data_IF_927812927786
#
_entry.id   IF_927812927786
#
_cell.length_a   1.000
_cell.length_b   1.000
_cell.length_c   1.000
_cell.angle_alpha   90.00
_cell.angle_beta   90.00
_cell.angle_gamma   90.00
#
_symmetry.space_group_name_H-M   'P 1'
#
loop_
_entity.id
_entity.type
_entity.pdbx_description
1 polymer ?
#
# COMPACT_ATOMS: atom_id res chain seq x y z
N UNK A 1 3.68 7.14 -9.86
CA UNK A 1 3.90 6.87 -11.16
C UNK A 1 5.54 6.83 -11.61
N UNK A 2 6.19 7.87 -11.89
CA UNK A 2 7.48 8.18 -12.23
C UNK A 2 8.97 8.16 -11.04
N UNK A 3 8.56 7.66 -10.08
CA UNK A 3 8.99 7.42 -8.66
C UNK A 3 9.36 6.13 -9.35
N UNK A 4 8.54 5.17 -9.32
CA UNK A 4 8.52 3.97 -9.74
C UNK A 4 9.20 3.40 -10.85
N UNK A 5 8.77 3.84 -11.77
CA UNK A 5 9.65 4.34 -13.35
C UNK A 5 11.29 4.30 -12.98
N UNK A 6 11.57 5.68 -12.77
CA UNK A 6 12.95 5.65 -11.97
C UNK A 6 13.89 4.47 -11.18
N UNK A 7 12.76 4.08 -10.32
CA UNK A 7 13.55 2.69 -9.60
C UNK A 7 13.43 2.00 -9.73
N UNK A 8 12.85 1.20 -11.39
CA UNK A 8 12.99 0.70 -11.82
C UNK A 8 14.17 0.40 -12.51
N UNK A 9 14.85 1.75 -13.23
CA UNK A 9 15.56 1.62 -14.31
C UNK A 9 16.91 1.57 -13.03
N UNK A 10 16.69 2.66 -11.89
CA UNK A 10 18.24 2.32 -11.13
C UNK A 10 18.90 0.93 -10.78
N UNK A 11 17.12 0.10 -10.43
CA UNK A 11 17.43 -1.01 -9.76
C UNK A 11 18.18 -1.95 -11.05
N UNK A 12 18.02 -2.11 -12.16
CA UNK A 12 18.50 -2.79 -13.43
C UNK A 12 19.75 -1.98 -14.03
N UNK A 13 19.99 -0.75 -13.94
CA UNK A 13 21.14 -0.06 -14.22
C UNK A 13 22.30 -0.83 -13.21
N UNK A 14 21.50 -0.96 -11.92
CA UNK A 14 22.86 -1.44 -10.18
C UNK A 14 23.11 -2.41 -10.75
N UNK A 15 22.19 -3.42 -10.81
CA UNK A 15 22.55 -5.03 -10.34
C UNK A 15 22.81 -5.55 -12.42
N UNK A 16 22.56 -5.00 -13.54
CA UNK A 16 22.31 -5.64 -15.27
C UNK A 16 21.30 -6.48 -14.62
N UNK A 17 20.61 -6.85 -13.66
CA UNK A 17 19.31 -7.57 -14.09
C UNK A 17 18.21 -7.11 -14.50
N UNK A 18 17.48 -7.86 -15.24
CA UNK A 18 16.11 -7.11 -16.14
C UNK A 18 14.78 -7.66 -15.54
N UNK A 19 14.48 -8.58 -14.98
CA UNK A 19 13.34 -9.03 -14.27
C UNK A 19 13.06 -7.97 -12.90
N UNK A 20 11.77 -7.65 -12.60
CA UNK A 20 11.37 -7.05 -11.23
C UNK A 20 10.17 -8.21 -10.94
N UNK A 21 9.54 -8.37 -9.75
CA UNK A 21 8.88 -8.57 -8.85
C UNK A 21 7.52 -7.54 -8.51
N UNK A 22 6.51 -7.90 -8.45
CA UNK A 22 5.53 -7.19 -7.63
C UNK A 22 4.39 -8.17 -7.57
N UNK A 23 3.38 -7.54 -6.68
CA UNK A 23 2.64 -8.45 -5.82
C UNK A 23 1.25 -8.28 -6.87
N UNK A 24 0.26 -9.61 -7.28
CA UNK A 24 -1.11 -9.20 -6.95
C UNK A 24 -1.34 -8.06 -6.20
N UNK A 25 -3.03 -7.64 -6.73
CA UNK A 25 -3.31 -6.52 -5.49
C UNK A 25 -2.67 -5.59 -5.25
N UNK A 26 -1.19 -5.42 -5.76
CA UNK A 26 -0.82 -4.03 -5.39
C UNK A 26 -1.12 -2.81 -6.67
N UNK A 27 -0.78 -1.77 -6.13
CA UNK A 27 -0.58 -0.38 -6.88
C UNK A 27 0.18 0.42 -7.00
N UNK A 28 1.44 0.85 -7.79
CA UNK A 28 2.66 0.89 -8.45
C UNK A 28 2.70 2.26 -9.35
N UNK A 29 1.10 2.97 -9.47
CA UNK A 29 1.46 3.57 -10.70
C UNK A 29 0.46 2.73 -11.67
N UNK A 30 0.28 3.85 -13.17
CA UNK A 30 -0.63 4.15 -14.12
C UNK A 30 0.11 4.07 -15.18
N UNK A 31 1.84 4.68 -15.55
CA UNK A 31 2.34 5.11 -16.47
C UNK A 31 2.77 3.61 -17.14
N UNK A 32 3.35 3.46 -18.28
CA UNK A 32 3.48 2.15 -18.91
C UNK A 32 4.58 0.99 -18.41
N UNK A 33 6.08 1.72 -17.06
CA UNK A 33 6.69 0.80 -16.52
C UNK A 33 5.85 0.55 -15.14
N UNK A 34 5.24 1.54 -14.77
CA UNK A 34 4.90 1.41 -12.84
C UNK A 34 3.46 0.87 -13.38
N UNK A 35 2.96 1.12 -14.00
CA UNK A 35 1.18 0.10 -14.21
C UNK A 35 2.04 -1.55 -14.41
N UNK A 36 3.36 -2.06 -15.43
CA UNK A 36 3.68 -3.31 -15.29
C UNK A 36 3.59 -3.74 -13.70
N UNK A 37 3.75 -2.56 -13.09
CA UNK A 37 4.03 -3.48 -11.83
C UNK A 37 3.12 -3.44 -10.48
N UNK A 38 1.66 -2.70 -11.02
CA UNK A 38 0.54 -2.81 -10.94
C UNK A 38 -0.23 -4.49 -10.83
N UNK A 39 -0.81 -4.71 -9.74
CA UNK A 39 -1.29 -5.91 -9.58
C UNK A 39 -2.97 -6.23 -10.10
N UNK A 40 -3.66 -4.97 -9.90
CA UNK A 40 -4.73 -5.01 -9.82
C UNK A 40 -5.66 -4.50 -11.72
N UNK A 41 -7.11 -4.55 -11.54
CA UNK A 41 -7.82 -4.19 -13.16
C UNK A 41 -7.00 -3.44 -13.79
N UNK A 42 -6.56 -1.96 -13.40
CA UNK A 42 -6.18 -0.74 -13.77
C UNK A 42 -4.61 -1.29 -14.54
N UNK A 43 -4.15 -2.21 -14.47
CA UNK A 43 -3.15 -2.80 -15.25
C UNK A 43 -3.74 -3.55 -16.85
N UNK A 44 -4.83 -4.08 -17.04
CA UNK A 44 -5.25 -5.11 -18.10
C UNK A 44 -5.14 -3.84 -19.66
N UNK A 45 -5.67 -2.19 -19.51
CA UNK A 45 -5.67 -1.92 -20.96
C UNK A 45 -4.14 -1.74 -21.58
N UNK A 46 -2.89 -2.35 -20.29
CA UNK A 46 -1.69 -2.19 -20.42
C UNK A 46 -1.15 -3.56 -21.29
N UNK A 47 -2.00 -4.70 -21.54
CA UNK A 47 -1.52 -5.61 -21.58
C UNK A 47 -1.79 -6.03 -23.61
N UNK A 48 -0.90 -6.35 -24.25
CA UNK A 48 0.56 -6.93 -23.41
C UNK A 48 1.41 -6.38 -23.00
N UNK A 49 2.18 -6.72 -22.16
CA UNK A 49 2.91 -5.40 -21.23
C UNK A 49 4.41 -5.98 -21.47
N UNK A 50 5.25 -5.24 -20.56
CA UNK A 50 6.80 -5.38 -20.97
C UNK A 50 7.02 -6.68 -20.15
N UNK A 51 7.82 -7.38 -21.34
CA UNK A 51 8.49 -8.56 -20.86
C UNK A 51 9.46 -8.41 -19.07
N UNK A 52 9.41 -9.32 -18.44
CA UNK A 52 10.32 -9.69 -17.15
C UNK A 52 9.90 -8.60 -16.02
N UNK A 53 8.35 -8.41 -16.21
CA UNK A 53 7.44 -8.05 -14.92
C UNK A 53 6.77 -9.38 -14.37
N UNK A 54 7.17 -9.68 -13.13
CA UNK A 54 6.31 -10.58 -12.57
C UNK A 54 5.38 -10.46 -11.21
N UNK A 55 4.59 -11.32 -11.52
CA UNK A 55 3.72 -11.38 -10.12
C UNK A 55 3.51 -12.52 -9.34
N UNK A 56 3.76 -12.09 -8.13
CA UNK A 56 3.53 -13.28 -7.00
C UNK A 56 2.27 -12.66 -6.22
N UNK A 57 1.83 -13.83 -5.14
CA UNK A 57 0.78 -13.51 -4.29
C UNK A 57 1.34 -12.63 -2.86
N UNK A 58 0.53 -11.70 -2.71
CA UNK A 58 0.23 -10.73 -1.46
C UNK A 58 -0.05 -11.55 -0.01
N UNK A 59 0.53 -11.99 0.94
CA UNK A 59 -0.18 -12.50 1.90
C UNK A 59 -1.05 -11.91 2.57
N UNK A 60 -2.36 -12.18 2.01
CA UNK A 60 -3.89 -11.80 2.46
C UNK A 60 -4.81 -12.57 3.14
N UNK A 61 -4.11 -12.84 4.57
CA UNK A 61 -4.84 -14.01 5.26
C UNK A 61 -6.30 -14.17 5.07
N UNK A 62 -7.28 -12.99 5.34
CA UNK A 62 -8.50 -13.25 5.16
C UNK A 62 -9.00 -13.65 4.34
N UNK A 63 -8.90 -13.41 2.85
CA UNK A 63 -9.30 -14.09 1.63
C UNK A 63 -8.51 -15.74 1.36
N UNK A 64 -7.40 -16.10 1.82
CA UNK A 64 -7.10 -17.16 1.71
C UNK A 64 -7.83 -18.48 2.08
N UNK A 65 -8.14 -19.20 0.77
CA UNK A 65 -9.16 -20.98 1.39
C UNK A 65 -8.42 -21.86 1.79
N UNK A 66 -7.15 -21.33 2.56
CA UNK A 66 -6.44 -22.40 3.63
C UNK A 66 -6.42 -22.18 4.83
N UNK A 67 -6.73 -22.42 5.55
CA UNK A 67 -6.47 -22.18 7.43
C UNK A 67 -5.32 -22.00 8.00
N UNK A 68 -4.80 -21.06 8.32
CA UNK A 68 -3.42 -21.17 9.04
C UNK A 68 -3.55 -21.47 10.63
N UNK A 69 -2.88 -21.88 11.10
CA UNK A 69 -2.91 -22.11 12.08
C UNK A 69 -2.24 -20.90 13.09
N UNK A 70 -1.60 -19.80 12.72
CA UNK A 70 -0.45 -19.03 13.09
C UNK A 70 -0.20 -17.81 11.96
N UNK A 71 0.06 -16.47 12.43
CA UNK A 71 0.59 -15.43 11.20
C UNK A 71 2.26 -16.12 11.05
N UNK A 72 2.60 -17.20 11.71
CA UNK A 72 3.74 -17.94 11.59
C UNK A 72 3.93 -18.66 10.36
N UNK A 73 2.91 -19.62 10.46
CA UNK A 73 2.95 -20.49 9.48
C UNK A 73 2.52 -19.93 8.06
N UNK A 74 1.52 -18.55 7.79
CA UNK A 74 1.16 -17.86 6.94
C UNK A 74 2.43 -17.31 6.32
N UNK A 75 3.48 -16.62 7.21
CA UNK A 75 4.54 -15.93 6.99
C UNK A 75 5.38 -16.76 6.19
N UNK A 76 5.54 -18.30 6.70
CA UNK A 76 6.14 -19.70 6.29
C UNK A 76 5.92 -19.82 4.76
N UNK A 77 4.62 -20.08 4.75
CA UNK A 77 3.73 -20.33 3.43
C UNK A 77 3.89 -19.54 2.35
N UNK A 78 4.33 -18.46 2.65
CA UNK A 78 4.03 -17.60 1.59
C UNK A 78 5.53 -16.97 0.99
N UNK A 79 6.36 -17.23 2.17
CA UNK A 79 7.84 -16.85 1.60
C UNK A 79 8.47 -18.21 0.91
N UNK A 80 8.16 -19.32 0.94
CA UNK A 80 8.20 -20.24 0.31
C UNK A 80 7.83 -20.43 -0.85
N UNK A 81 6.54 -19.98 -1.22
CA UNK A 81 6.14 -19.79 -2.12
C UNK A 81 6.77 -18.32 -3.33
N UNK A 82 7.09 -17.46 -2.60
CA UNK A 82 7.92 -16.31 -3.53
C UNK A 82 9.57 -17.08 -3.42
N UNK A 83 9.93 -17.56 -2.99
CA UNK A 83 11.48 -18.37 -3.26
C UNK A 83 11.16 -19.51 -4.27
N UNK A 84 10.30 -20.56 -4.45
CA UNK A 84 10.17 -20.91 -5.29
C UNK A 84 10.00 -20.32 -6.91
N UNK A 85 8.70 -19.36 -6.42
CA UNK A 85 8.91 -17.98 -7.78
C UNK A 85 10.05 -17.48 -8.15
N UNK A 86 11.13 -17.57 -7.92
CA UNK A 86 12.05 -16.38 -7.51
C UNK A 86 13.30 -17.45 -8.37
N UNK A 87 13.26 -18.97 -7.87
CA UNK A 87 13.86 -19.91 -8.62
C UNK A 87 13.63 -20.30 -9.65
N UNK A 88 12.29 -20.44 -10.35
CA UNK A 88 11.68 -20.86 -11.27
C UNK A 88 12.15 -19.47 -12.47
N UNK A 89 11.99 -17.94 -12.06
CA UNK A 89 12.44 -17.07 -12.65
C UNK A 89 13.75 -17.05 -13.18
N UNK A 90 14.98 -18.04 -12.76
CA UNK A 90 16.23 -17.73 -12.56
C UNK A 90 16.55 -16.64 -12.13
N UNK A 91 16.99 -16.78 -10.78
CA UNK A 91 17.34 -15.35 -9.53
C UNK A 91 18.87 -14.33 -9.87
N UNK A 92 19.59 -15.18 -11.28
CA UNK A 92 20.42 -14.28 -11.83
C UNK A 92 19.87 -13.12 -12.49
N UNK A 93 18.41 -13.00 -12.98
CA UNK A 93 17.86 -12.47 -13.50
C UNK A 93 16.89 -11.57 -12.95
N UNK A 94 17.21 -11.56 -11.76
CA UNK A 94 15.96 -10.83 -10.98
C UNK A 94 16.87 -9.74 -10.35
N UNK A 95 16.54 -8.28 -10.69
CA UNK A 95 16.84 -6.83 -10.30
C UNK A 95 16.22 -6.70 -9.49
N UNK A 96 14.59 -7.16 -8.87
CA UNK A 96 14.11 -6.58 -7.66
C UNK A 96 12.78 -7.25 -7.37
N UNK A 97 12.74 -6.93 -6.29
CA UNK A 97 11.41 -6.90 -5.28
C UNK A 97 10.66 -5.87 -5.18
N UNK A 98 9.48 -5.56 -5.86
CA UNK A 98 8.70 -4.04 -5.57
C UNK A 98 7.73 -4.54 -4.48
N UNK A 99 7.55 -3.48 -3.43
CA UNK A 99 6.80 -3.98 -2.14
C UNK A 99 6.00 -2.44 -2.04
N UNK A 100 4.63 -2.52 -1.91
CA UNK A 100 4.33 -1.57 -0.68
C UNK A 100 4.67 -2.18 0.39
N UNK A 101 4.99 -0.90 1.25
CA UNK A 101 5.55 -2.02 2.60
C UNK A 101 3.87 -2.69 3.31
N UNK A 102 2.87 -1.79 2.98
CA UNK A 102 1.04 -2.16 3.04
C UNK A 102 0.54 -1.68 2.05
N UNK A 103 -0.11 -2.84 1.18
CA UNK A 103 -0.89 -2.65 -0.15
C UNK A 103 -1.88 -2.05 0.40
N UNK A 104 -1.88 -0.46 -0.02
CA UNK A 104 -2.89 0.39 0.38
C UNK A 104 -3.69 0.20 -0.35
N UNK A 105 -4.23 1.41 -1.85
CA UNK A 105 -5.58 1.40 -2.12
C UNK A 105 -6.51 0.21 -2.59
N UNK A 106 -5.72 -1.58 -2.41
CA UNK A 106 -6.48 -2.40 -2.38
C UNK A 106 -7.19 -3.57 -1.39
N UNK A 107 -7.04 -2.07 -0.13
CA UNK A 107 -7.57 -2.60 0.84
C UNK A 107 -6.76 -3.00 2.41
N UNK A 108 -5.47 -1.84 2.33
CA UNK A 108 -5.06 -1.80 3.37
C UNK A 108 -4.92 -3.61 4.21
N UNK A 109 -3.67 -3.83 2.86
CA UNK A 109 -3.34 -5.89 3.60
C UNK A 109 -1.92 -5.32 4.55
N UNK A 110 -1.89 -5.83 5.83
CA UNK A 110 -0.87 -5.59 6.15
C UNK A 110 -0.62 -6.97 6.28
N UNK A 111 1.42 -7.02 6.16
CA UNK A 111 1.86 -8.10 6.13
C UNK A 111 1.41 -8.47 7.43
N UNK A 112 1.79 -9.82 7.20
CA UNK A 112 1.58 -11.03 8.59
C UNK A 112 3.32 -10.86 9.45
N UNK A 113 3.67 -10.74 10.63
CA UNK A 113 4.41 -10.92 11.19
C UNK A 113 5.64 -11.77 10.52
N UNK A 114 6.48 -11.12 10.44
CA UNK A 114 8.05 -11.69 10.07
C UNK A 114 8.44 -11.84 8.38
N UNK A 115 6.58 -11.82 7.42
CA UNK A 115 7.07 -12.04 6.19
C UNK A 115 7.89 -10.67 5.61
N UNK A 116 7.69 -9.19 5.60
CA UNK A 116 8.76 -8.25 5.07
C UNK A 116 9.89 -8.45 6.00
N UNK A 117 10.61 -9.05 6.77
CA UNK A 117 11.72 -9.86 7.55
C UNK A 117 12.29 -10.65 6.46
N UNK A 118 11.67 -11.56 6.52
CA UNK A 118 11.74 -12.58 5.16
C UNK A 118 12.02 -12.54 3.51
N UNK A 119 11.31 -11.74 3.31
CA UNK A 119 11.77 -11.04 2.17
C UNK A 119 12.76 -10.30 2.18
N UNK A 120 13.55 -9.85 2.70
CA UNK A 120 14.10 -9.12 2.66
C UNK A 120 15.68 -9.98 2.84
N UNK A 121 15.28 -11.29 4.05
CA UNK A 121 16.42 -11.85 3.53
C UNK A 121 16.47 -13.01 2.26
N UNK A 122 15.55 -13.05 1.64
CA UNK A 122 15.26 -13.71 0.03
C UNK A 122 16.09 -12.50 -0.58
N UNK A 123 15.88 -11.36 -0.69
CA UNK A 123 16.73 -10.79 -1.30
C UNK A 123 18.26 -10.67 -0.96
N UNK A 124 18.65 -10.35 -0.07
CA UNK A 124 19.85 -10.67 0.55
C UNK A 124 20.69 -12.03 -0.22
N UNK A 125 19.87 -13.01 0.42
CA UNK A 125 20.07 -14.74 -0.50
C UNK A 125 20.24 -14.15 -2.17
N UNK A 126 19.39 -14.21 -2.23
CA UNK A 126 19.14 -14.00 -4.12
C UNK A 126 19.55 -12.52 -4.84
N UNK A 127 20.85 -12.09 -4.62
CA UNK A 127 21.42 -10.65 -4.36
C UNK A 127 20.39 -10.25 -5.34
N UNK A 128 19.18 -10.17 -5.12
CA UNK A 128 18.09 -9.01 -5.42
C UNK A 128 18.15 -7.75 -4.99
N UNK A 129 17.71 -6.81 -5.34
CA UNK A 129 16.94 -5.46 -4.44
C UNK A 129 15.60 -5.37 -3.73
N UNK A 130 15.25 -4.62 -2.81
CA UNK A 130 14.06 -4.70 -1.96
C UNK A 130 13.68 -3.14 -2.27
N UNK A 131 12.67 -2.89 -3.35
CA UNK A 131 12.19 -1.60 -2.97
C UNK A 131 10.54 -1.37 -2.30
N UNK A 132 10.55 -0.55 -1.74
CA UNK A 132 9.60 -0.21 -0.77
C UNK A 132 9.18 1.12 -1.36
N UNK A 133 8.09 0.79 -2.25
CA UNK A 133 7.12 1.71 -2.04
C UNK A 133 6.06 2.20 -1.17
N UNK A 134 6.64 3.46 -0.88
CA UNK A 134 5.70 4.12 0.32
C UNK A 134 4.91 5.36 0.45
N UNK A 135 4.61 5.27 -0.87
CA UNK A 135 3.78 6.47 -1.74
C UNK A 135 2.64 6.79 -1.18
N UNK A 136 2.38 5.46 -0.45
CA UNK A 136 0.76 6.37 0.08
C UNK A 136 0.99 5.61 1.23
N UNK A 137 1.77 5.10 2.27
CA UNK A 137 2.56 4.60 3.73
C UNK A 137 3.40 5.52 4.23
N UNK A 138 3.84 6.05 3.42
CA UNK A 138 4.77 6.93 3.97
C UNK A 138 4.64 7.93 4.70
N UNK A 139 5.41 8.81 5.15
CA UNK A 139 5.67 10.42 5.85
C UNK A 139 4.03 10.41 6.96
N UNK A 140 4.33 9.31 8.57
CA UNK A 140 3.75 9.38 9.16
C UNK A 140 2.58 8.56 8.88
N UNK A 141 1.86 8.66 8.20
CA UNK A 141 0.54 7.71 7.64
C UNK A 141 0.42 6.26 8.79
N UNK A 142 0.97 5.62 8.70
CA UNK A 142 0.85 4.13 9.56
C UNK A 142 1.73 4.65 11.32
N UNK A 143 1.98 5.75 11.40
CA UNK A 143 2.57 6.23 13.10
C UNK A 143 3.94 6.20 12.90
N UNK A 144 4.91 5.60 11.80
CA UNK A 144 6.29 5.66 11.74
C UNK A 144 6.02 6.63 10.15
N UNK A 145 7.84 7.25 10.33
CA UNK A 145 7.83 8.13 9.09
C UNK A 145 7.48 7.14 7.97
N UNK A 146 8.25 6.35 7.82
CA UNK A 146 8.31 5.33 6.53
C UNK A 146 7.28 4.04 7.71
N UNK A 147 6.57 3.23 6.82
CA UNK A 147 6.12 1.98 7.09
C UNK A 147 7.07 0.99 7.29
N UNK A 148 7.78 0.91 6.25
CA UNK A 148 8.48 0.02 6.68
C UNK A 148 9.50 -0.55 8.18
N UNK A 149 9.74 1.18 8.80
CA UNK A 149 9.88 1.09 9.83
C UNK A 149 9.32 0.22 10.80
N UNK A 150 7.87 0.23 10.89
CA UNK A 150 7.16 -0.91 11.95
C UNK A 150 7.37 -2.23 11.83
N UNK A 151 7.97 -3.21 10.82
CA UNK A 151 8.40 -4.16 10.90
C UNK A 151 9.82 -4.36 10.58
N UNK A 152 10.78 -3.44 10.84
CA UNK A 152 12.12 -3.69 11.38
C UNK A 152 12.91 -3.96 10.14
N UNK A 153 12.99 -3.44 8.71
CA UNK A 153 13.35 -3.51 7.17
C UNK A 153 13.78 -2.52 7.06
N UNK A 154 14.80 -2.75 6.70
CA UNK A 154 15.85 -1.90 5.70
C UNK A 154 15.54 -2.07 4.47
N UNK A 155 15.14 -1.72 3.39
CA UNK A 155 15.32 -1.77 1.39
C UNK A 155 16.50 -0.98 1.01
N UNK A 156 16.39 -1.20 -0.32
CA UNK A 156 17.51 -0.93 -0.76
C UNK A 156 16.93 0.13 -1.78
N UNK A 157 15.97 0.31 -2.25
CA UNK A 157 15.43 1.85 -2.84
C UNK A 157 14.09 2.12 -1.89
N UNK A 158 13.67 3.17 -1.35
CA UNK A 158 12.36 3.76 -1.15
C UNK A 158 11.53 4.54 -2.45
N UNK A 159 10.31 4.34 -2.81
CA UNK A 159 9.80 5.28 -3.25
C UNK A 159 8.99 5.90 -2.95
N UNK A 160 8.47 7.01 -2.96
CA UNK A 160 7.52 8.39 -2.06
C UNK A 160 6.85 9.07 -3.07
N UNK A 161 6.04 9.78 -2.41
CA UNK A 161 5.31 11.04 -3.56
C UNK A 161 4.16 11.24 -2.05
N UNK A 162 2.95 12.04 -2.71
CA UNK A 162 1.96 12.06 -2.06
C UNK A 162 2.04 12.68 -0.04
N UNK A 163 2.59 11.94 0.91
CA UNK A 163 2.79 13.01 1.77
C UNK A 163 3.83 13.95 1.97
N UNK A 164 4.64 13.38 1.30
CA UNK A 164 5.70 14.56 1.17
C UNK A 164 5.52 15.96 0.81
N UNK A 165 4.03 16.28 0.61
CA UNK A 165 3.87 17.84 0.50
C UNK A 165 2.53 18.08 0.96
N UNK A 166 1.78 16.84 1.48
CA UNK A 166 0.33 17.08 1.81
C UNK A 166 -0.67 17.19 0.24
N UNK A 167 0.05 17.03 -0.92
CA UNK A 167 -0.77 17.23 -2.19
C UNK A 167 -0.85 18.86 -2.35
N UNK A 168 0.11 19.93 -1.75
CA UNK A 168 0.38 21.24 -2.19
C UNK A 168 0.84 21.02 -3.46
N UNK A 169 1.82 20.72 -3.88
CA UNK A 169 2.65 20.75 -4.66
C UNK A 169 3.09 19.51 -5.59
N UNK A 170 3.25 18.58 -6.64
CA UNK A 170 3.77 17.69 -7.07
C UNK A 170 5.16 17.14 -7.06
N UNK A 171 5.23 16.31 -5.89
CA UNK A 171 6.97 15.73 -5.84
C UNK A 171 6.78 14.44 -5.41
N UNK A 172 7.82 13.69 -6.08
CA UNK A 172 7.73 12.29 -5.70
C UNK A 172 9.43 11.90 -5.53
N UNK A 173 9.87 10.96 -5.49
CA UNK A 173 11.47 10.84 -5.37
C UNK A 173 11.78 9.20 -5.28
N UNK A 174 12.86 9.34 -5.31
CA UNK A 174 13.42 7.63 -5.13
C UNK A 174 14.72 8.04 -4.34
N UNK A 175 14.39 7.42 -3.10
CA UNK A 175 15.29 7.39 -2.02
C UNK A 175 16.50 6.01 -2.31
N UNK A 176 17.73 5.84 -2.19
CA UNK A 176 18.64 4.75 -2.57
C UNK A 176 19.66 4.38 -1.84
N UNK A 177 20.15 3.61 -1.14
CA UNK A 177 20.90 3.29 0.11
C UNK A 177 22.54 3.86 -0.82
N UNK A 178 23.30 4.02 0.28
CA UNK A 178 24.44 4.56 -0.05
C UNK A 178 25.32 3.85 -1.22
N UNK A 179 25.31 2.53 -1.08
CA UNK A 179 26.24 1.83 -1.96
C UNK A 179 25.48 1.79 -3.42
N UNK A 180 24.20 1.98 -3.59
CA UNK A 180 23.79 2.16 -5.16
C UNK A 180 23.70 3.72 -5.24
N UNK A 181 24.37 4.53 -4.34
CA UNK A 181 24.77 6.00 -4.91
C UNK A 181 25.80 6.17 -5.01
N UNK A 182 26.79 5.50 -4.24
CA UNK A 182 28.20 5.38 -4.57
C UNK A 182 28.45 4.58 -5.70
N UNK A 183 28.01 3.94 -6.68
CA UNK A 183 27.81 3.31 -7.71
C UNK A 183 27.80 4.14 -8.68
N UNK A 184 26.55 5.10 -8.44
CA UNK A 184 25.98 6.45 -9.68
C UNK A 184 26.88 7.32 -9.55
N UNK A 185 28.21 7.56 -8.62
CA UNK A 185 29.03 8.96 -8.52
C UNK A 185 29.91 8.56 -10.01
N UNK A 186 30.49 6.89 -10.26
CA UNK A 186 31.03 6.82 -11.18
C UNK A 186 30.50 6.47 -12.48
N UNK A 187 29.27 5.86 -12.49
CA UNK A 187 28.28 5.26 -13.78
C UNK A 187 27.38 6.07 -14.04
N UNK A 188 26.65 6.27 -15.22
CA UNK A 188 25.82 7.40 -15.71
C UNK A 188 24.42 6.81 -15.21
N UNK A 189 23.88 7.77 -14.56
CA UNK A 189 22.10 7.75 -13.89
C UNK A 189 21.55 8.38 -15.06
N UNK A 190 21.44 7.24 -15.88
CA UNK A 190 20.11 7.78 -17.00
C UNK A 190 19.03 7.71 -16.59
N UNK A 191 18.38 8.58 -15.29
CA UNK A 191 17.19 9.18 -15.13
C UNK A 191 17.09 10.81 -15.17
N UNK A 192 15.90 11.05 -15.66
CA UNK A 192 15.72 12.61 -15.67
C UNK A 192 14.55 12.63 -16.28
N UNK A 193 14.38 14.11 -15.93
CA UNK A 193 12.50 14.62 -16.03
C UNK A 193 13.21 16.05 -15.81
N UNK A 194 11.84 17.35 -16.59
CA UNK A 194 12.51 18.43 -16.67
C UNK A 194 12.01 19.21 -15.25
N UNK A 195 11.30 18.73 -14.88
CA UNK A 195 10.97 19.17 -13.41
C UNK A 195 11.32 18.11 -11.76
N UNK A 196 12.88 17.33 -12.59
CA UNK A 196 13.43 16.94 -11.40
C UNK A 196 14.19 17.97 -10.49
N UNK A 197 13.81 18.01 -9.16
CA UNK A 197 14.21 19.09 -7.88
C UNK A 197 13.54 20.25 -8.25
N UNK A 198 12.46 20.36 -8.87
CA UNK A 198 12.16 21.53 -8.78
C UNK A 198 11.79 22.29 -7.93
N UNK A 199 12.07 23.64 -7.55
CA UNK A 199 12.86 24.11 -6.20
C UNK A 199 11.49 24.37 -5.46
N UNK A 200 10.54 24.98 -5.98
CA UNK A 200 8.99 25.12 -5.37
C UNK A 200 8.44 23.76 -4.87
N UNK A 201 8.80 22.83 -5.12
CA UNK A 201 7.78 21.65 -4.75
C UNK A 201 8.61 21.04 -3.62
N UNK A 202 10.19 20.90 -3.75
CA UNK A 202 11.65 21.17 -2.94
C UNK A 202 11.06 22.10 -1.76
N UNK A 203 11.10 23.06 -1.76
CA UNK A 203 10.25 23.92 -0.59
C UNK A 203 8.92 23.68 0.30
N UNK A 204 8.18 23.11 -0.63
CA UNK A 204 6.93 22.73 -0.06
C UNK A 204 7.34 21.41 0.57
N UNK A 205 8.26 20.70 -0.50
CA UNK A 205 8.63 19.24 0.91
C UNK A 205 9.29 19.73 2.24
N UNK A 206 10.25 20.28 2.25
CA UNK A 206 10.67 20.68 3.23
C UNK A 206 10.08 21.23 4.31
N UNK A 207 9.10 22.21 4.14
CA UNK A 207 8.06 22.61 5.20
C UNK A 207 7.06 21.74 5.80
N UNK A 208 6.52 20.94 4.92
CA UNK A 208 5.94 19.98 4.82
C UNK A 208 6.26 19.32 6.30
N UNK A 209 7.52 18.67 5.95
CA UNK A 209 8.48 17.33 6.83
C UNK A 209 9.03 18.26 7.85
N UNK A 210 9.47 19.32 8.16
CA UNK A 210 9.59 20.54 9.12
C UNK A 210 8.11 20.17 10.20
N UNK A 211 7.55 20.77 9.57
CA UNK A 211 5.45 20.77 10.47
C UNK A 211 5.32 19.88 10.95
N UNK A 212 5.78 18.21 10.39
CA UNK A 212 5.29 16.92 11.02
C UNK A 212 6.00 16.72 12.68
N UNK A 213 7.24 17.21 12.38
CA UNK A 213 8.19 16.96 13.87
C UNK A 213 8.12 18.20 14.72
N UNK A 214 7.60 19.63 13.97
CA UNK A 214 7.22 20.71 14.74
C UNK A 214 5.45 20.21 15.56
N UNK A 215 4.64 19.72 14.90
CA UNK A 215 3.36 19.63 15.23
C UNK A 215 2.87 18.17 16.19
N UNK A 216 4.19 17.26 16.20
CA UNK A 216 4.52 15.81 16.67
C UNK A 216 3.31 15.24 16.07
N UNK A 217 3.24 14.90 14.97
CA UNK A 217 2.61 14.57 14.06
C UNK A 217 2.54 13.03 14.24
N UNK A 218 3.59 12.49 14.56
CA UNK A 218 3.30 10.81 14.50
C UNK A 218 2.78 10.50 15.75
N UNK A 219 3.29 11.88 16.52
CA UNK A 219 2.09 11.55 18.47
C UNK A 219 0.67 11.37 18.67
N UNK A 220 0.29 12.20 17.43
CA UNK A 220 -1.17 12.36 17.08
C UNK A 220 -1.69 11.28 16.18
N UNK A 221 -0.99 10.62 15.41
CA UNK A 221 -1.16 9.34 14.26
C UNK A 221 -1.23 7.96 15.46
N UNK A 222 -0.73 8.26 15.81
CA UNK A 222 -0.86 7.07 17.32
C UNK A 222 -1.60 7.03 18.18
N UNK A 223 -1.81 8.32 18.53
CA UNK A 223 -3.29 8.42 19.38
C UNK A 223 -4.42 8.10 19.24
N UNK A 224 -4.67 8.98 18.08
CA UNK A 224 -6.03 8.80 17.26
C UNK A 224 -6.07 7.60 16.46
N UNK A 225 -4.89 7.10 16.02
CA UNK A 225 -5.07 5.71 15.31
C UNK A 225 -6.07 4.13 16.37
N UNK A 226 -5.22 5.23 17.28
CA UNK A 226 -6.02 3.62 18.22
C UNK A 226 -7.27 3.74 18.72
N UNK A 227 -8.02 4.96 18.14
CA UNK A 227 -9.32 5.42 18.69
C UNK A 227 -9.91 4.28 17.39
N UNK A 228 -9.41 5.33 16.21
CA UNK A 228 -9.90 4.85 14.83
C UNK A 228 -9.82 3.08 14.98
N UNK A 229 -8.69 2.21 15.15
CA UNK A 229 -9.04 0.81 15.53
C UNK A 229 -10.01 0.81 16.45
N UNK A 230 -10.17 0.90 17.46
CA UNK A 230 -11.15 0.51 18.61
C UNK A 230 -12.93 0.78 17.95
N UNK A 231 -12.78 2.07 16.84
CA UNK A 231 -14.14 2.00 16.26
C UNK A 231 -14.17 1.62 15.52
N UNK A 232 -13.45 1.10 14.58
CA UNK A 232 -13.89 -0.08 13.53
C UNK A 232 -13.90 -1.80 14.14
N UNK A 233 -13.13 -1.96 15.12
CA UNK A 233 -13.44 -3.47 15.69
C UNK A 233 -15.22 -3.32 16.33
N UNK A 234 -15.38 -1.98 17.09
CA UNK A 234 -16.67 -2.33 17.23
C UNK A 234 -17.70 -1.79 16.11
N UNK A 235 -17.36 -1.57 14.96
CA UNK A 235 -18.52 -1.73 13.87
C UNK A 235 -18.41 -3.40 13.04
N UNK A 236 -17.26 -3.61 12.88
CA UNK A 236 -16.87 -5.34 13.04
C UNK A 236 -17.83 -5.86 13.47
N UNK A 237 -17.69 -5.66 14.98
CA UNK A 237 -19.11 -6.84 15.74
C UNK A 237 -20.13 -6.61 15.81
N UNK A 238 -20.85 -5.12 15.32
CA UNK A 238 -22.14 -4.80 15.73
C UNK A 238 -23.01 -4.68 14.04
N UNK A 239 -22.14 -4.72 13.26
CA UNK A 239 -22.68 -4.75 11.47
C UNK A 239 -22.52 -6.10 10.89
N UNK A 240 -23.66 -6.98 10.19
CA UNK A 240 -23.12 -8.37 9.56
C UNK A 240 -22.67 -7.87 8.18
N UNK A 241 -22.86 -6.64 7.79
CA UNK A 241 -21.90 -6.86 6.53
C UNK A 241 -20.38 -6.69 6.41
N UNK A 242 -20.32 -6.33 7.41
CA UNK A 242 -18.18 -5.76 7.87
C UNK A 242 -17.76 -7.06 7.95
N UNK A 243 -17.21 -7.62 7.12
CA UNK A 243 -16.51 -8.80 7.60
C UNK A 243 -15.20 -8.99 7.85
N UNK A 244 -14.87 -7.72 7.65
CA UNK A 244 -13.41 -7.42 8.48
C UNK A 244 -12.71 -6.23 8.46
N UNK A 245 -12.06 -5.38 9.35
CA UNK A 245 -11.27 -3.94 9.20
C UNK A 245 -9.50 -4.10 9.38
N UNK A 246 -8.68 -3.99 9.00
CA UNK A 246 -7.68 -3.32 9.16
C UNK A 246 -7.04 -2.42 9.43
N UNK A 247 -6.36 -1.92 9.60
CA UNK A 247 -5.88 -0.69 10.97
C UNK A 247 -4.38 -0.40 11.01
N UNK A 248 -3.64 0.88 10.65
CA UNK A 248 -2.45 0.64 11.45
C UNK A 248 -2.16 2.42 11.42
N UNK A 249 -1.87 2.93 12.43
CA UNK A 249 -1.82 4.54 12.68
C UNK A 249 -3.49 5.06 11.89
N UNK A 250 -3.53 6.24 11.37
CA UNK A 250 -4.64 6.85 10.43
C UNK A 250 -4.57 6.05 9.20
N UNK A 251 -4.15 4.20 9.05
CA UNK A 251 -4.35 4.12 7.56
C UNK A 251 -5.18 2.77 7.73
N UNK A 252 -6.60 2.64 7.08
CA UNK A 252 -7.31 1.60 7.74
C UNK A 252 -8.54 1.57 6.33
N UNK A 253 -9.09 0.32 6.16
CA UNK A 253 -9.80 -0.50 5.61
C UNK A 253 -11.35 -1.04 6.23
N UNK A 254 -12.43 -0.57 5.78
CA UNK A 254 -13.41 -1.74 6.15
C UNK A 254 -13.95 -2.60 5.00
N UNK A 255 -14.08 -3.72 5.02
CA UNK A 255 -13.86 -5.14 4.15
C UNK A 255 -15.53 -5.15 4.49
N UNK A 256 -16.31 -5.14 3.30
CA UNK A 256 -17.65 -5.81 3.03
C UNK A 256 -17.95 -7.47 2.46
N UNK A 257 -18.71 -7.94 3.31
CA UNK A 257 -19.26 -9.40 2.87
C UNK A 257 -20.67 -9.45 2.99
N UNK A 258 -20.90 -10.15 2.08
CA UNK A 258 -22.34 -10.97 2.30
C UNK A 258 -22.44 -11.87 3.35
N UNK A 259 -21.65 -12.24 3.81
CA UNK A 259 -21.81 -13.28 5.28
C UNK A 259 -20.52 -13.11 5.59
N UNK A 260 -20.36 -13.36 7.13
CA UNK A 260 -19.46 -13.26 7.87
C UNK A 260 -18.32 -14.66 8.24
N UNK A 261 -19.11 -15.92 7.71
CA UNK A 261 -18.65 -17.39 8.01
C UNK A 261 -18.10 -17.84 6.26
N UNK A 262 -18.39 -17.68 5.59
CA UNK A 262 -18.04 -17.91 3.88
C UNK A 262 -17.05 -17.04 3.60
N UNK A 263 -17.36 -15.59 4.63
CA UNK A 263 -16.78 -14.39 3.89
C UNK A 263 -16.84 -14.24 2.22
N UNK A 264 -18.25 -14.30 1.64
CA UNK A 264 -18.49 -14.11 0.66
C UNK A 264 -18.58 -12.48 0.19
N UNK A 265 -17.49 -11.74 -0.63
CA UNK A 265 -17.49 -10.17 -0.67
C UNK A 265 -19.10 -9.60 -1.31
N UNK A 266 -19.16 -8.83 -0.68
CA UNK A 266 -20.40 -7.78 -1.19
C UNK A 266 -20.26 -7.59 -2.59
N UNK A 267 -19.18 -7.54 -3.45
CA UNK A 267 -19.06 -7.11 -4.71
C UNK A 267 -18.19 -8.00 -5.40
N UNK A 268 -17.63 -8.63 -6.48
CA UNK A 268 -16.57 -9.41 -6.79
C UNK A 268 -15.27 -8.22 -7.26
N UNK A 269 -14.61 -9.04 -7.32
CA UNK A 269 -12.97 -7.93 -7.29
C UNK A 269 -12.76 -8.20 -9.18
N UNK A 270 -12.86 -6.81 -9.49
CA UNK A 270 -12.99 -6.26 -10.37
C UNK A 270 -14.70 -6.12 -11.09
N UNK A 271 -15.71 -6.42 -10.49
CA UNK A 271 -16.81 -6.28 -11.41
C UNK A 271 -17.67 -5.60 -10.19
N UNK A 272 -18.63 -4.95 -10.07
CA UNK A 272 -19.79 -4.62 -9.57
C UNK A 272 -20.80 -4.09 -10.62
N UNK A 273 -21.61 -4.65 -11.14
CA UNK A 273 -22.44 -4.52 -12.37
C UNK A 273 -23.34 -3.98 -11.70
N UNK A 274 -24.61 -3.46 -10.41
CA UNK A 274 -25.46 -3.27 -9.80
C UNK A 274 -24.78 -1.78 -9.54
N UNK A 275 -23.30 -1.71 -9.71
CA UNK A 275 -22.73 -0.10 -8.79
C UNK A 275 -23.34 -0.41 -7.41
N UNK A 276 -23.16 -1.13 -6.75
CA UNK A 276 -23.37 -1.09 -4.73
C UNK A 276 -22.63 -0.34 -4.17
N UNK A 277 -21.46 -0.51 -4.86
CA UNK A 277 -20.10 0.52 -3.67
C UNK A 277 -20.96 1.56 -4.43
N UNK A 278 -20.78 2.21 -5.60
CA UNK A 278 -20.93 3.17 -6.12
C UNK A 278 -22.19 3.81 -4.90
N UNK A 279 -23.45 3.39 -4.70
CA UNK A 279 -24.38 3.49 -4.36
C UNK A 279 -23.82 4.05 -2.46
N UNK A 280 -22.96 2.96 -2.09
CA UNK A 280 -22.48 2.82 -0.57
C UNK A 280 -22.13 3.94 -0.26
N UNK A 281 -20.55 4.21 -1.32
CA UNK A 281 -20.16 5.78 -1.61
C UNK A 281 -21.07 7.04 -1.78
N UNK A 282 -22.14 6.91 -2.36
CA UNK A 282 -22.80 8.03 -2.66
C UNK A 282 -23.76 8.57 -1.30
N UNK A 283 -24.43 7.74 -0.52
CA UNK A 283 -24.66 7.54 0.98
C UNK A 283 -23.61 8.30 1.95
N UNK A 284 -22.26 7.53 2.16
CA UNK A 284 -21.27 8.75 2.77
C UNK A 284 -21.53 10.12 2.28
N UNK A 285 -21.09 10.00 0.94
CA UNK A 285 -20.61 11.86 -0.05
C UNK A 285 -22.25 12.69 0.57
N UNK A 286 -23.37 11.87 0.65
CA UNK A 286 -24.55 12.94 1.24
C UNK A 286 -24.56 13.13 2.57
N UNK A 287 -23.64 12.64 3.32
CA UNK A 287 -23.50 12.91 4.72
C UNK A 287 -21.99 13.95 5.23
N UNK A 288 -21.75 14.10 3.64
CA UNK A 288 -20.33 14.76 3.50
C UNK A 288 -19.05 14.07 4.31
N UNK A 289 -19.17 12.98 4.58
CA UNK A 289 -17.84 11.62 4.43
C UNK A 289 -17.52 11.55 2.97
N UNK A 290 -16.23 12.12 2.67
CA UNK A 290 -15.29 12.11 1.90
C UNK A 290 -14.56 11.03 1.43
N UNK A 291 -14.16 9.78 1.23
CA UNK A 291 -13.70 8.61 0.96
C UNK A 291 -13.57 8.33 -0.33
N UNK A 292 -12.68 7.46 -0.42
CA UNK A 292 -12.24 5.99 -1.71
C UNK A 292 -12.67 4.82 -1.24
N UNK A 293 -12.92 3.89 -1.97
CA UNK A 293 -13.78 2.81 -2.10
C UNK A 293 -12.70 1.97 -3.41
N UNK A 294 -12.49 0.75 -3.62
CA UNK A 294 -11.99 -0.16 -4.28
C UNK A 294 -12.35 -1.70 -3.67
N UNK A 295 -13.22 -2.29 -4.91
CA UNK A 295 -13.96 -3.45 -4.95
C UNK A 295 -15.17 -3.17 -3.28
N UNK A 296 -15.33 -4.40 -3.18
CA UNK A 296 -16.21 -4.66 -1.44
C UNK A 296 -15.48 -3.24 -0.28
N UNK A 297 -14.43 -2.46 -0.64
CA UNK A 297 -13.43 -2.05 0.84
C UNK A 297 -14.47 -0.22 0.74
N UNK A 298 -14.33 -0.15 2.01
CA UNK A 298 -14.26 1.31 1.96
C UNK A 298 -13.00 2.02 2.95
N UNK A 299 -11.98 2.56 2.25
CA UNK A 299 -11.03 2.92 2.88
C UNK A 299 -11.22 3.40 3.79
N UNK A 300 -10.06 4.47 5.14
CA UNK A 300 -10.66 5.38 6.08
C UNK A 300 -9.45 5.76 6.24
N UNK A 301 -9.06 6.97 5.72
CA UNK A 301 -7.27 7.45 5.90
C UNK A 301 -7.34 9.30 6.25
N UNK A 302 -7.99 9.59 7.19
CA UNK A 302 -8.16 11.21 7.08
C UNK A 302 -6.84 11.73 7.20
N UNK A 303 -6.66 12.69 7.18
CA UNK A 303 -5.56 13.85 7.40
C UNK A 303 -5.14 13.51 8.75
N UNK A 304 -3.35 13.54 9.17
CA UNK A 304 -2.93 13.23 9.81
C UNK A 304 -3.03 14.15 11.22
N UNK A 305 -3.48 15.52 11.48
CA UNK A 305 -3.87 15.95 12.09
C UNK A 305 -5.33 16.24 12.57
N UNK A 306 -6.19 15.05 12.13
CA UNK A 306 -7.30 14.93 12.53
C UNK A 306 -7.45 15.00 14.10
N UNK A 307 -8.79 14.97 14.70
CA UNK A 307 -8.39 15.14 16.13
C UNK A 307 -9.51 13.84 16.57
N UNK A 308 -9.37 13.63 17.83
CA UNK A 308 -10.07 12.67 18.51
C UNK A 308 -11.77 12.56 17.71
N UNK A 309 -11.93 13.92 18.31
CA UNK A 309 -13.42 14.23 18.34
C UNK A 309 -14.17 14.16 16.90
N UNK A 310 -13.24 14.74 16.03
CA UNK A 310 -13.39 15.00 14.45
C UNK A 310 -13.67 13.76 13.80
N UNK A 311 -12.39 12.47 14.24
CA UNK A 311 -12.85 11.49 14.11
C UNK A 311 -13.33 10.55 14.42
N UNK A 312 -14.38 10.50 15.81
CA UNK A 312 -15.59 10.42 16.46
C UNK A 312 -17.02 10.67 15.94
N UNK A 313 -17.11 12.36 15.85
CA UNK A 313 -17.97 12.57 14.60
C UNK A 313 -18.03 11.99 13.27
N UNK A 314 -16.81 12.11 12.63
CA UNK A 314 -17.09 11.51 10.91
C UNK A 314 -17.20 9.84 11.02
N UNK A 315 -16.84 8.80 11.96
CA UNK A 315 -17.11 7.62 12.26
C UNK A 315 -18.48 7.03 12.63
N UNK A 316 -19.47 8.45 13.17
CA UNK A 316 -20.62 8.28 13.35
C UNK A 316 -21.72 8.12 11.94
N UNK A 317 -21.01 8.70 10.64
CA UNK A 317 -21.72 8.65 9.64
C UNK A 317 -21.38 7.54 9.16
N UNK A 318 -20.28 6.92 9.10
CA UNK A 318 -20.14 5.37 8.76
C UNK A 318 -20.79 4.31 8.66
N UNK A 319 -21.15 4.44 10.31
CA UNK A 319 -21.71 3.34 11.28
C UNK A 319 -23.41 3.58 10.65
N UNK A 320 -24.00 4.80 10.64
CA UNK A 320 -25.34 4.95 9.77
C UNK A 320 -25.76 4.29 8.62
N UNK A 321 -24.24 4.05 7.49
CA UNK A 321 -24.22 4.11 6.53
C UNK A 321 -24.03 2.10 6.21
N UNK A 322 -23.49 1.68 7.44
CA UNK A 322 -23.50 0.64 7.48
C UNK A 322 -24.58 -0.30 8.13
N UNK A 323 -25.39 0.11 8.60
CA UNK A 323 -26.84 -0.06 9.04
C UNK A 323 -27.36 -0.06 7.75
N UNK A 324 -27.36 1.08 6.85
CA UNK A 324 -28.32 0.48 5.76
C UNK A 324 -27.49 -0.24 4.83
N UNK A 325 -26.54 -0.66 4.92
CA UNK A 325 -25.92 -1.97 4.09
C UNK A 325 -26.36 -3.04 4.84
N UNK A 326 -26.29 -2.96 5.91
CA UNK A 326 -26.81 -4.54 6.65
C UNK A 326 -28.34 -4.67 6.32
N UNK A 327 -29.30 -3.62 5.83
CA UNK A 327 -31.21 -3.99 5.56
C UNK A 327 -30.86 -4.23 4.10
N UNK A 328 -30.59 -3.59 3.25
CA UNK A 328 -30.45 -3.36 2.32
C UNK A 328 -29.84 -4.93 1.40
N UNK A 329 -28.46 -5.38 2.12
CA UNK A 329 -27.63 -6.14 1.24
C UNK A 329 -27.46 -7.45 1.90
N UNK A 330 -27.71 -7.70 2.79
CA UNK A 330 -27.53 -8.70 3.92
C UNK A 330 -28.89 -9.29 4.38
#
# INVERSE_FOLDING_TARGET
AESNENAIKIARMFTGKSKVFSRYRSYHGSSFGSGNLTGEPRRYALEPGIPGFVKFFDPYIYREPIKFESEESATKYYLAKLREQIIYEGPDSVAAIVLETITGSNGVIIPPKGYLPGVRALCDEFNILMICDEVMTGWGRTGKMFAFENFDVKPDIVTFAKGVTCGYVQLGGVVVSKEIAEYFEDNLLSCGLTYSGHPLACAAGVATVNYYEEANILENVNKVGKVLGEKLEAMKASHPSVGDVRYIGLFSAVELVKDKETKEPLVLYGKDPEGIMGKIIGLLKERKFMTYSHENMILVAPPLIITKEQLEEELTKLDEVLSIVDKEYI
#
